data_IF_905270978695
#
_entry.id   IF_905270978695
#
_cell.length_a   1.000
_cell.length_b   1.000
_cell.length_c   1.000
_cell.angle_alpha   90.00
_cell.angle_beta   90.00
_cell.angle_gamma   90.00
#
_symmetry.space_group_name_H-M   'P 1'
#
loop_
_entity.id
_entity.type
_entity.pdbx_description
1 polymer ?
#
# COMPACT_ATOMS: atom_id res chain seq x y z
N UNK A 1 -8.79 8.90 7.47
CA UNK A 1 -7.56 8.48 7.97
C UNK A 1 -6.46 9.29 7.54
N UNK A 2 -5.41 9.87 8.38
CA UNK A 2 -4.20 10.29 7.30
C UNK A 2 -3.23 9.71 6.48
N UNK A 3 -3.07 10.44 5.55
CA UNK A 3 -2.57 9.37 4.73
C UNK A 3 -0.87 10.64 3.84
N UNK A 4 0.22 10.24 3.40
CA UNK A 4 0.88 10.91 2.44
C UNK A 4 0.71 10.44 1.12
N UNK A 5 0.58 12.07 0.41
CA UNK A 5 0.37 12.02 -1.13
C UNK A 5 1.87 12.34 -1.98
N UNK A 6 2.17 11.92 -2.94
CA UNK A 6 3.17 12.69 -3.70
C UNK A 6 2.47 13.30 -4.80
N UNK A 7 2.79 14.65 -4.66
CA UNK A 7 2.76 15.78 -5.70
C UNK A 7 2.69 15.99 -6.75
N UNK A 8 4.34 15.76 -6.51
CA UNK A 8 5.58 16.35 -7.39
C UNK A 8 7.25 15.73 -7.15
N UNK A 9 8.00 15.77 -7.83
CA UNK A 9 8.72 15.30 -7.60
C UNK A 9 9.69 16.35 -6.42
N UNK A 10 10.18 15.08 -5.20
CA UNK A 10 10.29 15.72 -4.23
C UNK A 10 9.36 16.43 -3.30
N UNK A 11 8.01 16.44 -3.83
CA UNK A 11 6.63 17.52 -3.21
C UNK A 11 5.94 16.33 -2.90
N UNK A 12 5.11 16.11 -1.56
CA UNK A 12 4.31 15.31 -0.45
C UNK A 12 3.69 16.23 -0.12
N UNK A 13 2.76 15.56 0.18
CA UNK A 13 1.66 16.30 0.84
C UNK A 13 0.26 15.39 2.16
N UNK A 14 0.71 15.54 3.23
CA UNK A 14 0.00 15.47 4.27
C UNK A 14 -1.32 15.72 4.31
N UNK A 15 -2.44 14.62 4.16
CA UNK A 15 -3.65 14.50 4.44
C UNK A 15 -4.54 14.04 5.30
N UNK A 16 -5.30 14.59 6.35
CA UNK A 16 -5.95 13.72 7.51
C UNK A 16 -7.31 13.19 6.43
N UNK A 17 -7.42 13.27 5.63
CA UNK A 17 -8.68 12.61 4.99
C UNK A 17 -8.50 11.81 3.46
N UNK A 18 -8.62 10.72 4.00
CA UNK A 18 -8.35 10.12 2.37
C UNK A 18 -10.10 9.36 2.46
N UNK A 19 -10.95 9.46 1.56
CA UNK A 19 -11.68 8.89 0.83
C UNK A 19 -11.25 7.43 0.60
N UNK A 20 -11.47 6.03 1.10
CA UNK A 20 -11.43 4.65 -0.06
C UNK A 20 -12.05 4.44 -0.80
N UNK A 21 -11.54 4.21 -2.13
CA UNK A 21 -12.11 4.00 -3.07
C UNK A 21 -12.78 2.62 -3.43
N UNK A 22 -12.37 2.11 -2.61
CA UNK A 22 -13.31 0.36 -2.68
C UNK A 22 -13.36 -0.16 -1.38
N UNK A 23 -15.11 0.40 -0.87
CA UNK A 23 -15.90 -0.24 0.20
C UNK A 23 -15.75 -2.03 0.37
N UNK A 24 -16.08 -2.38 -0.48
CA UNK A 24 -15.50 -3.76 -0.28
C UNK A 24 -14.83 -4.33 0.16
N UNK A 25 -13.65 -3.75 0.10
CA UNK A 25 -12.13 -4.86 0.82
C UNK A 25 -11.90 -4.25 2.05
N UNK A 26 -11.44 -5.02 2.75
CA UNK A 26 -10.93 -5.09 4.45
C UNK A 26 -10.16 -3.87 4.66
N UNK A 27 -10.90 -3.27 5.10
CA UNK A 27 -10.30 -2.36 6.05
C UNK A 27 -9.15 -2.28 7.04
N UNK A 28 -8.07 -1.61 6.83
CA UNK A 28 -6.84 -2.04 8.05
C UNK A 28 -6.96 -0.69 9.14
N UNK A 29 -6.77 -0.57 10.42
CA UNK A 29 -6.05 0.25 11.30
C UNK A 29 -4.31 -0.09 10.92
N UNK A 30 -3.75 0.85 10.53
CA UNK A 30 -2.80 1.10 10.30
C UNK A 30 -2.03 1.87 11.91
N UNK A 31 -1.19 1.50 12.06
CA UNK A 31 -0.83 1.46 13.00
C UNK A 31 1.01 2.26 13.26
N UNK A 32 2.05 1.66 12.35
CA UNK A 32 2.88 1.99 12.28
C UNK A 32 3.00 1.84 10.66
N UNK A 33 3.70 2.93 9.66
CA UNK A 33 3.98 2.97 9.12
C UNK A 33 5.86 3.46 8.81
N UNK A 34 6.66 1.85 8.06
CA UNK A 34 8.09 2.44 7.67
C UNK A 34 8.32 3.27 6.36
N UNK A 35 9.45 3.97 6.19
CA UNK A 35 10.02 4.16 5.12
C UNK A 35 11.08 3.54 4.64
N UNK A 36 11.19 3.33 3.27
CA UNK A 36 11.61 2.25 2.29
C UNK A 36 12.78 2.80 1.27
N UNK A 37 13.55 2.83 1.05
CA UNK A 37 14.35 3.18 -0.13
C UNK A 37 13.38 3.35 -1.32
N UNK A 38 12.57 2.16 -1.94
CA UNK A 38 11.09 2.49 -2.91
C UNK A 38 10.71 3.18 -2.63
N UNK A 39 10.16 3.70 -1.17
CA UNK A 39 9.34 5.20 -1.63
C UNK A 39 9.90 6.13 -1.75
N UNK A 40 11.35 6.59 -1.53
CA UNK A 40 12.15 7.41 -1.27
C UNK A 40 12.22 7.80 -2.97
N UNK A 41 12.36 6.61 -3.94
CA UNK A 41 12.84 6.55 -5.39
C UNK A 41 11.49 7.08 -6.02
N UNK A 42 10.43 6.49 -5.34
CA UNK A 42 8.59 6.89 -5.97
C UNK A 42 8.68 8.47 -5.71
N UNK A 43 8.93 8.84 -4.39
CA UNK A 43 8.85 10.18 -4.14
C UNK A 43 9.65 10.44 -5.26
N UNK A 44 10.88 10.76 -6.01
CA UNK A 44 11.15 11.38 -7.25
C UNK A 44 11.18 10.62 -8.01
N UNK A 45 10.33 9.79 -8.38
CA UNK A 45 10.00 9.62 -9.58
C UNK A 45 8.38 10.21 -10.03
N UNK A 46 8.64 10.40 -11.68
CA UNK A 46 7.12 11.38 -12.49
C UNK A 46 6.39 10.12 -12.29
N UNK A 47 6.34 8.96 -12.35
CA UNK A 47 5.28 7.70 -12.36
C UNK A 47 4.39 7.71 -11.63
N UNK A 48 4.72 8.14 -10.12
CA UNK A 48 4.15 7.85 -8.86
C UNK A 48 3.28 9.24 -8.42
N UNK A 49 3.10 10.04 -9.74
CA UNK A 49 2.23 11.28 -8.79
C UNK A 49 0.77 10.84 -8.63
N UNK A 50 0.43 11.62 -7.59
CA UNK A 50 -1.17 11.67 -7.31
C UNK A 50 -0.80 10.16 -6.29
N UNK A 51 -0.34 9.16 -6.04
CA UNK A 51 -0.04 8.09 -5.02
C UNK A 51 -0.32 8.24 -3.62
N UNK A 52 -0.37 7.51 -3.00
CA UNK A 52 -0.65 7.60 -1.35
C UNK A 52 0.73 6.93 -1.43
N UNK A 53 2.10 7.15 -0.59
CA UNK A 53 2.97 6.43 -0.40
C UNK A 53 3.20 5.71 0.85
N UNK A 54 3.76 4.41 0.91
CA UNK A 54 4.07 3.30 2.22
C UNK A 54 3.39 2.23 1.55
N UNK A 55 4.20 1.53 2.07
CA UNK A 55 3.94 -0.02 1.85
C UNK A 55 4.61 -1.43 3.01
N UNK A 56 4.98 -0.69 4.03
CA UNK A 56 5.54 -1.74 5.06
C UNK A 56 4.56 -1.31 6.02
N UNK A 57 3.33 -1.98 6.51
CA UNK A 57 2.58 -1.40 7.70
C UNK A 57 2.26 -2.36 8.31
N UNK A 58 2.40 -2.27 10.07
CA UNK A 58 1.95 -3.07 10.59
C UNK A 58 -0.04 -2.78 10.87
N UNK A 59 -0.05 -3.57 11.22
CA UNK A 59 -2.11 -2.99 10.80
C UNK A 59 -2.58 -3.85 12.22
N UNK A 60 -3.88 -3.37 12.38
CA UNK A 60 -4.43 -4.20 13.81
C UNK A 60 -6.13 -4.31 12.80
N UNK A 61 -6.17 -5.87 12.65
CA UNK A 61 -7.66 -6.26 12.27
C UNK A 61 -8.98 -6.18 12.92
N UNK A 62 -10.25 -6.04 12.38
CA UNK A 62 -11.07 -5.99 13.53
C UNK A 62 -11.03 -7.15 14.54
N UNK A 63 -10.34 -8.10 14.30
CA UNK A 63 -10.08 -9.42 15.57
C UNK A 63 -9.01 -9.13 16.58
N UNK A 64 -8.68 -7.71 16.55
CA UNK A 64 -7.70 -6.64 17.44
C UNK A 64 -6.06 -7.34 17.44
N UNK A 65 -5.96 -8.64 16.41
CA UNK A 65 -4.24 -9.25 15.89
C UNK A 65 -3.84 -8.00 14.96
N UNK A 66 -2.66 -7.67 15.56
CA UNK A 66 -1.60 -7.58 14.51
C UNK A 66 -0.95 -8.21 13.25
N UNK A 67 -1.00 -7.59 12.14
CA UNK A 67 -0.34 -8.36 11.44
C UNK A 67 0.58 -7.09 10.19
N UNK A 68 1.74 -7.80 9.74
CA UNK A 68 2.45 -7.10 8.96
C UNK A 68 1.99 -7.46 7.47
N UNK A 69 1.93 -6.12 7.26
CA UNK A 69 1.08 -6.34 5.50
C UNK A 69 2.66 -5.10 4.60
N UNK A 70 2.93 -5.73 3.57
CA UNK A 70 3.42 -5.39 2.30
C UNK A 70 2.77 -5.11 1.09
N UNK A 71 3.81 -4.71 0.04
CA UNK A 71 2.72 -4.62 -1.21
C UNK A 71 2.64 -5.60 -2.05
N UNK A 72 2.54 -7.17 -1.54
CA UNK A 72 2.58 -8.45 -2.17
C UNK A 72 1.24 -8.82 -2.00
N UNK A 73 0.53 -7.77 -2.97
CA UNK A 73 -1.17 -8.32 -2.43
C UNK A 73 -1.63 -8.88 -3.87
N UNK A 74 -1.48 -10.44 -3.40
CA UNK A 74 -2.08 -11.24 -4.89
C UNK A 74 -3.59 -11.39 -5.30
N UNK A 75 -3.49 -11.33 -6.52
CA UNK A 75 -5.00 -11.50 -6.55
C UNK A 75 -5.73 -12.95 -6.44
N UNK A 76 -4.45 -13.77 -6.19
CA UNK A 76 -4.77 -15.54 -5.99
C UNK A 76 -5.35 -16.41 -7.07
N UNK A 77 -5.69 -15.80 -8.22
CA UNK A 77 -6.53 -16.14 -9.46
C UNK A 77 -5.64 -16.93 -10.92
N UNK A 78 -4.22 -15.95 -10.98
CA UNK A 78 -3.88 -16.14 -11.79
C UNK A 78 -2.51 -17.41 -11.54
N UNK A 79 -2.15 -17.38 -12.86
CA UNK A 79 -0.86 -18.93 -12.54
C UNK A 79 -0.52 -19.14 -12.29
N UNK A 80 0.73 -17.69 -11.45
CA UNK A 80 1.35 -18.00 -10.55
C UNK A 80 0.76 -17.85 -9.35
N UNK A 81 -0.46 -17.80 -9.01
CA UNK A 81 -0.99 -17.48 -7.74
C UNK A 81 -1.00 -19.01 -7.36
N UNK A 82 -1.90 -19.79 -8.36
CA UNK A 82 -2.02 -20.97 -8.23
C UNK A 82 -0.92 -22.19 -7.96
N UNK A 83 0.27 -21.76 -8.41
CA UNK A 83 1.19 -22.28 -8.13
C UNK A 83 2.01 -22.02 -6.38
N UNK A 84 1.62 -21.15 -6.08
CA UNK A 84 2.18 -20.49 -4.73
C UNK A 84 3.53 -19.69 -4.86
N UNK A 85 3.70 -18.88 -6.33
CA UNK A 85 4.03 -18.11 -6.66
C UNK A 85 3.63 -16.63 -6.42
N UNK A 86 3.04 -16.43 -5.71
CA UNK A 86 2.22 -14.91 -5.61
C UNK A 86 3.05 -13.41 -5.59
N UNK A 87 4.44 -13.80 -5.29
CA UNK A 87 4.87 -12.46 -5.75
C UNK A 87 5.11 -12.49 -7.32
N UNK A 88 5.07 -13.57 -7.91
CA UNK A 88 5.06 -13.14 -9.34
C UNK A 88 3.33 -12.63 -9.95
N UNK A 89 2.56 -12.91 -8.93
CA UNK A 89 1.19 -12.23 -9.84
C UNK A 89 0.62 -11.15 -10.88
N UNK A 90 0.07 -11.87 -12.01
CA UNK A 90 0.31 -10.92 -13.23
C UNK A 90 -0.62 -9.62 -12.90
N UNK A 91 -1.32 -9.72 -11.42
CA UNK A 91 -2.35 -8.69 -11.49
C UNK A 91 -2.56 -8.11 -9.78
N UNK A 92 -1.39 -8.17 -9.54
CA UNK A 92 -0.56 -7.30 -7.96
C UNK A 92 -1.36 -5.93 -8.60
N UNK A 93 -1.47 -5.55 -7.15
CA UNK A 93 -2.49 -4.33 -6.85
C UNK A 93 -1.55 -3.50 -6.20
#
# INVERSE_FOLDING_TARGET
MAVVVKLDLGKMHYSEKLIPQNHEWQQWEVCYCGICKTGSALAWSAQSEGQVLGHKVICRGLDGMYRVLNNEIPYYECEYCQEDWVIHCLHKQ
#
